data_IF_057238820379
#
_entry.id   IF_057238820379
#
_cell.length_a   1.000
_cell.length_b   1.000
_cell.length_c   1.000
_cell.angle_alpha   90.00
_cell.angle_beta   90.00
_cell.angle_gamma   90.00
#
_symmetry.space_group_name_H-M   'P 1'
#
loop_
_entity.id
_entity.type
_entity.pdbx_description
1 polymer ?
#
# COMPACT_ATOMS: atom_id res chain seq x y z
N UNK A 1 70.50 29.20 -47.42
CA UNK A 1 69.92 28.41 -48.04
C UNK A 1 68.58 28.35 -46.69
N UNK A 2 67.40 29.13 -46.50
CA UNK A 2 66.55 28.83 -45.71
C UNK A 2 65.51 27.52 -45.89
N UNK A 3 65.62 27.01 -44.67
CA UNK A 3 64.70 26.04 -44.95
C UNK A 3 63.24 26.27 -43.16
N UNK A 4 61.77 26.67 -44.45
CA UNK A 4 60.56 27.02 -43.57
C UNK A 4 60.11 26.13 -43.25
N UNK A 5 59.84 25.70 -41.97
CA UNK A 5 58.54 24.37 -41.45
C UNK A 5 57.54 25.22 -41.15
N UNK A 6 56.64 24.72 -42.70
CA UNK A 6 55.27 24.69 -42.46
C UNK A 6 54.41 23.90 -41.17
N UNK A 7 54.27 24.35 -40.39
CA UNK A 7 53.60 23.45 -39.31
C UNK A 7 52.40 23.63 -39.70
N UNK A 8 51.33 22.81 -40.43
CA UNK A 8 49.55 22.54 -40.65
C UNK A 8 49.00 22.01 -39.39
N UNK A 9 48.70 23.28 -38.74
CA UNK A 9 47.79 22.93 -37.70
C UNK A 9 46.42 21.72 -38.17
N UNK A 10 46.84 20.64 -37.56
CA UNK A 10 45.49 20.10 -37.70
C UNK A 10 44.34 20.43 -36.45
N UNK A 11 43.06 20.96 -37.21
CA UNK A 11 42.51 21.00 -36.34
C UNK A 11 41.19 20.31 -35.98
N UNK A 12 41.90 19.51 -34.24
CA UNK A 12 40.67 18.08 -34.13
C UNK A 12 39.13 18.50 -34.01
N UNK A 13 38.71 18.17 -35.53
CA UNK A 13 36.99 17.92 -35.30
C UNK A 13 36.57 17.26 -34.63
N UNK A 14 37.30 16.56 -33.88
CA UNK A 14 36.45 15.52 -33.06
C UNK A 14 36.02 16.09 -31.59
N UNK A 15 36.95 17.07 -30.62
CA UNK A 15 36.62 17.50 -29.81
C UNK A 15 35.58 18.46 -29.17
N UNK A 16 35.27 19.60 -30.97
CA UNK A 16 33.99 20.12 -31.36
C UNK A 16 32.77 19.52 -31.35
N UNK A 17 32.38 18.09 -31.34
CA UNK A 17 31.66 17.22 -31.48
C UNK A 17 31.31 16.51 -30.02
N UNK A 18 32.20 16.12 -29.32
CA UNK A 18 32.49 15.89 -27.75
C UNK A 18 31.62 16.82 -27.10
N UNK A 19 32.45 18.69 -27.49
CA UNK A 19 31.40 19.56 -26.51
C UNK A 19 30.23 19.87 -26.75
N UNK A 20 30.05 19.44 -28.28
CA UNK A 20 28.38 19.89 -28.41
C UNK A 20 27.48 18.36 -28.16
N UNK A 21 27.96 17.18 -27.84
CA UNK A 21 27.24 15.75 -27.58
C UNK A 21 27.14 16.09 -25.50
N UNK A 22 28.12 16.74 -24.86
CA UNK A 22 28.17 16.98 -23.66
C UNK A 22 27.25 18.49 -22.83
N UNK A 23 27.06 19.41 -24.15
CA UNK A 23 26.19 20.36 -24.30
C UNK A 23 24.66 20.08 -24.63
N UNK A 24 24.75 19.06 -25.26
CA UNK A 24 23.10 18.56 -25.57
C UNK A 24 22.46 17.50 -24.94
N UNK A 25 22.92 17.11 -23.53
CA UNK A 25 22.46 16.78 -22.83
C UNK A 25 21.00 17.08 -22.35
N UNK A 26 20.34 17.56 -22.69
CA UNK A 26 18.52 17.74 -22.43
C UNK A 26 18.64 17.53 -20.46
N UNK A 27 19.00 18.26 -19.69
CA UNK A 27 18.48 17.89 -18.36
C UNK A 27 18.06 16.90 -18.36
N UNK A 28 18.30 15.60 -18.01
CA UNK A 28 17.79 14.27 -17.62
C UNK A 28 17.11 14.63 -16.16
N UNK A 29 15.78 14.88 -15.93
CA UNK A 29 15.28 14.62 -14.80
C UNK A 29 15.18 13.99 -14.04
N UNK A 30 16.46 13.30 -13.34
CA UNK A 30 16.64 11.95 -12.55
C UNK A 30 15.16 11.76 -11.87
N UNK A 31 14.93 10.45 -11.63
CA UNK A 31 13.66 10.17 -11.16
C UNK A 31 14.31 10.07 -9.68
N UNK A 32 13.45 9.79 -8.52
CA UNK A 32 13.62 9.68 -7.09
C UNK A 32 13.50 7.68 -6.94
N UNK A 33 14.81 7.23 -6.57
CA UNK A 33 14.73 5.99 -6.30
C UNK A 33 13.77 5.70 -4.86
N UNK A 34 12.64 5.09 -5.18
CA UNK A 34 11.86 3.95 -4.31
C UNK A 34 11.68 5.44 -3.10
N UNK A 35 10.13 6.19 -3.32
CA UNK A 35 10.04 6.82 -2.13
C UNK A 35 9.54 6.01 -1.49
N UNK A 36 8.78 4.76 -0.86
CA UNK A 36 8.76 3.95 -0.67
C UNK A 36 10.08 2.45 -0.34
N UNK A 37 9.47 1.29 0.15
CA UNK A 37 10.45 -0.31 -0.11
C UNK A 37 9.44 -0.73 -0.61
N UNK A 38 8.60 -0.61 0.20
CA UNK A 38 7.23 -2.05 0.14
C UNK A 38 6.40 -1.31 -0.67
N UNK A 39 5.20 -2.23 -1.51
CA UNK A 39 3.84 -1.75 -2.14
C UNK A 39 2.94 -1.51 -1.01
N UNK A 40 3.27 -1.47 -0.20
CA UNK A 40 2.18 -1.39 1.36
C UNK A 40 3.43 -0.80 2.67
N UNK A 41 2.76 -0.19 3.51
CA UNK A 41 3.03 0.03 4.76
C UNK A 41 2.66 -0.94 5.79
N UNK A 42 2.11 -0.78 6.68
CA UNK A 42 1.07 -1.59 7.45
C UNK A 42 -0.16 -1.92 7.25
N UNK A 43 -1.20 -0.88 6.96
CA UNK A 43 -2.76 -1.04 6.04
C UNK A 43 -3.03 -1.10 4.82
N UNK A 44 -2.25 0.26 4.52
CA UNK A 44 -2.20 1.23 3.05
C UNK A 44 -1.15 0.90 1.95
N UNK A 45 -1.94 1.20 1.05
CA UNK A 45 -0.90 1.09 -0.32
C UNK A 45 0.12 2.18 -0.18
N UNK A 46 1.48 1.66 -1.09
CA UNK A 46 2.08 2.81 -1.60
C UNK A 46 2.10 3.46 -2.53
N UNK A 47 2.74 4.29 -2.92
CA UNK A 47 3.40 4.87 -4.46
C UNK A 47 3.99 3.52 -5.60
N UNK A 48 4.63 2.35 -4.88
CA UNK A 48 5.58 1.69 -5.17
C UNK A 48 4.82 1.11 -6.62
N UNK A 49 5.37 0.79 -7.51
CA UNK A 49 4.77 -0.26 -8.47
C UNK A 49 5.84 -1.53 -8.58
N UNK A 50 4.91 -2.55 -9.17
CA UNK A 50 6.43 -3.86 -9.32
C UNK A 50 7.19 -3.45 -10.77
N UNK A 51 8.08 -3.39 -10.61
CA UNK A 51 8.90 -3.65 -11.99
C UNK A 51 8.55 -4.12 -13.06
N UNK A 52 8.45 -4.05 -13.94
CA UNK A 52 8.42 -5.05 -15.23
C UNK A 52 8.79 -6.28 -15.36
N UNK A 53 8.34 -7.14 -15.44
CA UNK A 53 8.59 -8.65 -15.28
C UNK A 53 8.83 -9.28 -13.87
N UNK A 54 8.66 -9.19 -13.01
CA UNK A 54 8.85 -8.70 -12.01
C UNK A 54 7.34 -9.37 -11.16
N UNK A 55 7.27 -10.56 -10.38
CA UNK A 55 6.74 -10.82 -9.16
C UNK A 55 6.48 -10.58 -7.81
N UNK A 56 5.80 -10.02 -7.36
CA UNK A 56 5.66 -9.73 -5.80
C UNK A 56 4.55 -11.27 -4.93
N UNK A 57 5.13 -11.63 -4.44
CA UNK A 57 4.41 -12.51 -3.32
C UNK A 57 4.59 -11.86 -1.91
N UNK A 58 3.67 -11.81 -1.39
CA UNK A 58 3.30 -11.07 -0.25
C UNK A 58 2.10 -11.66 0.98
N UNK A 59 2.79 -12.38 2.40
CA UNK A 59 1.81 -12.88 2.91
C UNK A 59 2.19 -11.55 4.03
N UNK A 60 0.56 -11.33 4.44
CA UNK A 60 0.13 -10.66 5.60
C UNK A 60 -0.33 -11.24 6.59
N UNK A 61 -0.45 -11.31 7.84
CA UNK A 61 -1.16 -11.77 9.06
C UNK A 61 -1.08 -10.99 10.23
N UNK A 62 -2.07 -11.33 10.77
CA UNK A 62 -2.81 -9.98 11.93
C UNK A 62 -3.45 -11.27 13.11
N UNK A 63 -2.88 -10.86 14.13
CA UNK A 63 -3.23 -11.52 15.54
C UNK A 63 -4.63 -11.25 16.34
N UNK A 64 -4.59 -11.49 17.21
CA UNK A 64 -5.65 -11.22 18.44
C UNK A 64 -5.25 -9.75 18.96
N UNK A 65 -6.29 -9.22 20.00
CA UNK A 65 -6.10 -8.24 20.86
C UNK A 65 -4.85 -8.69 21.66
N UNK A 66 -3.18 -7.57 21.85
CA UNK A 66 -2.65 -7.68 23.26
C UNK A 66 -3.44 -7.80 24.62
N UNK A 67 -3.87 -6.62 24.84
CA UNK A 67 -4.27 -6.14 26.09
C UNK A 67 -5.98 -6.00 26.17
N UNK A 68 -7.00 -5.64 25.00
CA UNK A 68 -8.24 -5.51 25.39
C UNK A 68 -8.96 -6.48 26.21
N UNK A 69 -10.35 -6.61 25.53
CA UNK A 69 -11.11 -7.44 26.72
C UNK A 69 -11.00 -8.40 26.24
N UNK A 70 -10.12 -9.12 25.39
CA UNK A 70 -10.17 -10.25 24.43
C UNK A 70 -8.90 -10.83 24.06
N UNK A 71 -7.41 -9.98 24.94
CA UNK A 71 -6.34 -10.22 24.76
C UNK A 71 -6.11 -10.61 26.38
N UNK A 72 -4.35 -10.07 26.80
CA UNK A 72 -3.84 -10.27 27.68
C UNK A 72 -3.05 -11.93 28.16
N UNK A 73 -2.54 -12.03 29.30
CA UNK A 73 -1.97 -13.32 29.23
C UNK A 73 -2.80 -14.84 28.75
N UNK A 74 -3.92 -14.69 29.11
CA UNK A 74 -4.34 -15.87 28.97
C UNK A 74 -4.87 -15.75 27.09
N UNK A 75 -4.99 -15.51 26.51
CA UNK A 75 -4.34 -15.07 24.97
C UNK A 75 -3.22 -15.15 24.39
N UNK A 76 -2.06 -15.53 25.25
CA UNK A 76 -0.63 -14.98 25.18
C UNK A 76 -0.28 -13.76 24.16
N UNK A 77 -1.34 -12.97 24.70
CA UNK A 77 -1.30 -11.12 24.31
C UNK A 77 -1.54 -11.23 22.78
N UNK A 78 -2.24 -12.04 22.70
CA UNK A 78 -3.31 -12.65 21.29
C UNK A 78 -2.47 -12.77 20.08
N UNK A 79 -1.92 -13.90 20.27
CA UNK A 79 -0.93 -14.72 19.75
C UNK A 79 -1.28 -16.28 19.34
N UNK A 80 -2.51 -16.33 20.65
CA UNK A 80 -3.09 -17.81 19.91
C UNK A 80 -4.55 -17.57 18.77
N UNK A 81 -4.59 -16.30 18.56
CA UNK A 81 -5.47 -16.20 17.95
C UNK A 81 -5.09 -15.54 16.14
N UNK A 82 -5.52 -15.81 15.33
CA UNK A 82 -5.31 -15.18 14.14
C UNK A 82 -6.96 -14.41 13.56
N UNK A 83 -6.77 -13.20 13.22
CA UNK A 83 -7.84 -12.68 12.84
C UNK A 83 -7.94 -12.57 11.38
N UNK A 84 -6.76 -11.81 10.97
CA UNK A 84 -7.05 -12.04 9.24
C UNK A 84 -5.49 -12.75 9.08
N UNK A 85 -5.72 -13.46 7.65
CA UNK A 85 -4.45 -13.45 6.79
C UNK A 85 -4.99 -13.14 5.20
N UNK A 86 -4.11 -12.39 4.46
CA UNK A 86 -4.22 -11.94 2.84
C UNK A 86 -3.14 -12.74 2.83
N UNK A 87 -3.15 -13.38 1.62
CA UNK A 87 -1.88 -13.94 0.89
C UNK A 87 -2.40 -12.83 -0.87
N UNK A 88 -1.16 -12.62 -1.25
CA UNK A 88 -1.27 -12.02 -2.81
C UNK A 88 -0.32 -11.98 -3.80
N UNK A 89 -0.40 -11.50 -4.83
CA UNK A 89 0.47 -11.99 -5.85
C UNK A 89 0.03 -10.58 -6.88
N UNK A 90 1.19 -9.54 -7.01
CA UNK A 90 1.52 -8.39 -8.25
C UNK A 90 2.60 -8.49 -8.66
N UNK A 91 2.25 -8.38 -9.93
CA UNK A 91 2.66 -8.60 -11.51
C UNK A 91 2.76 -7.37 -12.23
N UNK A 92 4.41 -6.97 -12.25
CA UNK A 92 4.79 -5.91 -13.39
C UNK A 92 4.57 -6.21 -14.49
N UNK A 93 3.66 -5.38 -14.85
CA UNK A 93 3.08 -5.63 -16.60
C UNK A 93 4.31 -4.46 -17.31
N UNK A 94 4.74 -3.35 -16.92
CA UNK A 94 5.22 -2.51 -17.01
C UNK A 94 5.68 -1.70 -16.03
N UNK A 95 6.90 -0.96 -15.96
CA UNK A 95 7.47 -0.26 -14.73
C UNK A 95 6.27 0.78 -14.10
N UNK A 96 5.71 1.05 -14.47
CA UNK A 96 4.55 1.95 -14.71
C UNK A 96 2.93 1.26 -13.71
N UNK A 97 2.81 -0.32 -14.27
CA UNK A 97 1.68 -0.63 -14.19
C UNK A 97 1.81 -1.97 -13.53
N UNK A 98 1.16 -1.99 -12.51
CA UNK A 98 1.15 -3.68 -11.53
C UNK A 98 -0.14 -4.27 -11.82
N UNK A 99 -0.38 -5.16 -12.02
CA UNK A 99 -2.16 -5.80 -11.51
C UNK A 99 -1.80 -7.06 -9.94
N UNK A 100 -2.51 -7.25 -9.63
CA UNK A 100 -2.68 -8.04 -8.30
C UNK A 100 -3.52 -8.83 -8.36
N UNK A 101 -3.69 -10.04 -7.80
CA UNK A 101 -4.88 -11.18 -6.98
C UNK A 101 -4.32 -11.41 -5.68
N UNK A 102 -5.21 -11.58 -4.46
CA UNK A 102 -5.31 -12.17 -3.65
C UNK A 102 -6.20 -12.16 -3.08
N UNK A 103 -6.27 -13.38 -2.05
CA UNK A 103 -6.77 -13.96 -0.89
C UNK A 103 -7.19 -13.54 0.42
N UNK A 104 -8.01 -12.68 1.37
CA UNK A 104 -7.94 -12.53 2.32
C UNK A 104 -9.31 -13.63 3.00
N UNK A 105 -9.09 -13.91 4.68
CA UNK A 105 -9.97 -14.49 5.31
C UNK A 105 -10.69 -13.23 5.64
N UNK A 106 -10.52 -12.17 5.55
CA UNK A 106 -11.01 -11.40 6.75
C UNK A 106 -11.58 -11.51 7.79
N UNK A 107 -11.70 -10.43 8.26
CA UNK A 107 -11.98 -10.30 9.67
C UNK A 107 -13.54 -9.75 10.46
N UNK A 108 -14.34 -9.83 9.67
CA UNK A 108 -15.49 -9.09 9.64
C UNK A 108 -16.82 -10.40 9.57
N UNK A 109 -17.84 -10.23 9.78
CA UNK A 109 -19.05 -11.07 9.32
C UNK A 109 -18.90 -10.92 7.50
N UNK A 110 -18.34 -10.20 6.87
CA UNK A 110 -17.80 -10.23 5.20
C UNK A 110 -16.74 -11.27 5.32
N UNK A 111 -16.59 -12.52 5.07
CA UNK A 111 -15.38 -13.47 5.18
C UNK A 111 -15.19 -14.10 3.24
N UNK A 112 -13.62 -14.82 3.64
CA UNK A 112 -13.62 -15.31 2.58
C UNK A 112 -13.24 -14.77 0.95
N UNK A 113 -12.45 -13.42 1.16
CA UNK A 113 -12.67 -12.28 0.29
C UNK A 113 -11.29 -12.76 -1.14
N UNK A 114 -11.69 -12.79 -2.13
CA UNK A 114 -11.06 -12.81 -3.43
C UNK A 114 -10.57 -11.31 -3.51
N UNK A 115 -9.16 -10.78 -3.73
CA UNK A 115 -9.45 -9.59 -4.42
C UNK A 115 -8.80 -9.36 -5.86
N UNK A 116 -9.21 -8.40 -7.17
CA UNK A 116 -8.07 -8.08 -8.29
C UNK A 116 -8.13 -7.00 -8.31
N UNK A 117 -6.40 -6.20 -7.90
CA UNK A 117 -6.17 -4.77 -7.77
C UNK A 117 -5.36 -4.76 -8.95
N UNK A 118 -5.66 -2.95 -9.12
CA UNK A 118 -4.69 -2.41 -10.80
C UNK A 118 -4.18 -0.95 -10.11
N UNK A 119 -2.45 -1.02 -9.79
CA UNK A 119 -2.01 0.11 -9.44
C UNK A 119 -1.19 0.79 -10.74
N UNK A 120 -1.45 2.02 -11.40
CA UNK A 120 -0.61 3.00 -11.93
C UNK A 120 -0.14 4.18 -11.53
N UNK A 121 1.27 4.23 -11.67
CA UNK A 121 2.03 5.33 -11.74
C UNK A 121 1.96 6.29 -12.59
N UNK A 122 0.89 7.58 -12.47
CA UNK A 122 1.13 8.53 -13.35
C UNK A 122 2.59 9.59 -13.07
N UNK A 123 2.68 9.88 -11.98
CA UNK A 123 4.23 10.70 -11.66
C UNK A 123 4.99 10.18 -11.16
N UNK A 124 5.85 10.57 -11.34
CA UNK A 124 7.06 9.70 -10.67
C UNK A 124 7.85 10.96 -10.23
N UNK A 125 8.40 11.79 -8.85
CA UNK A 125 9.37 12.81 -8.47
C UNK A 125 10.27 12.57 -8.93
N UNK A 126 10.93 13.66 -9.28
CA UNK A 126 12.44 14.27 -10.03
C UNK A 126 13.43 14.30 -8.48
N UNK A 127 14.55 14.10 -8.35
CA UNK A 127 15.94 14.73 -7.85
C UNK A 127 15.71 16.09 -7.48
N UNK A 128 15.71 16.67 -8.58
CA UNK A 128 15.57 17.98 -8.56
C UNK A 128 14.19 19.08 -8.43
N UNK A 129 14.00 18.25 -7.78
CA UNK A 129 11.72 18.58 -7.57
C UNK A 129 11.63 19.58 -8.87
N UNK A 130 11.72 19.05 -10.11
CA UNK A 130 10.76 19.60 -11.33
C UNK A 130 9.51 18.71 -11.19
N UNK A 131 9.37 17.82 -10.64
CA UNK A 131 8.40 17.00 -10.34
C UNK A 131 8.49 16.96 -8.62
N UNK A 132 7.74 17.49 -8.13
CA UNK A 132 7.87 17.55 -6.80
C UNK A 132 7.37 16.72 -5.99
N UNK A 133 6.63 15.50 -6.57
CA UNK A 133 5.74 14.46 -5.62
C UNK A 133 5.10 13.42 -6.43
N UNK A 134 5.32 11.84 -6.41
CA UNK A 134 4.72 10.81 -7.05
C UNK A 134 3.23 10.72 -6.99
N UNK A 135 2.82 10.70 -8.12
CA UNK A 135 1.10 9.95 -8.27
C UNK A 135 0.85 8.71 -8.68
N UNK A 136 0.25 8.27 -7.84
CA UNK A 136 0.04 6.39 -8.39
C UNK A 136 -1.83 6.30 -8.04
N UNK A 137 -2.38 5.85 -9.13
CA UNK A 137 -3.43 5.72 -8.35
C UNK A 137 -3.42 4.17 -8.35
N UNK A 138 -4.36 3.73 -7.72
CA UNK A 138 -4.85 2.22 -7.09
C UNK A 138 -6.36 1.94 -7.21
N UNK A 139 -6.77 0.95 -7.72
CA UNK A 139 -8.16 0.01 -7.72
C UNK A 139 -8.12 -1.19 -7.68
N UNK A 140 -9.28 -1.62 -6.41
CA UNK A 140 -9.39 -3.12 -5.95
C UNK A 140 -10.87 -3.32 -6.44
N UNK A 141 -11.23 -4.66 -7.17
CA UNK A 141 -12.39 -5.17 -6.35
C UNK A 141 -12.25 -6.50 -5.82
N UNK A 142 -13.20 -6.16 -4.70
CA UNK A 142 -13.22 -7.65 -3.74
C UNK A 142 -14.36 -8.24 -3.93
N UNK A 143 -14.49 -9.58 -3.97
CA UNK A 143 -15.72 -10.16 -3.90
C UNK A 143 -15.91 -11.56 -2.74
N UNK A 144 -16.77 -10.98 -1.70
CA UNK A 144 -16.97 -12.15 -0.77
C UNK A 144 -17.49 -13.70 -1.39
N UNK A 145 -16.82 -14.49 -0.74
CA UNK A 145 -17.58 -15.59 -1.01
C UNK A 145 -18.24 -16.62 0.07
N UNK A 146 -18.24 -16.21 1.27
CA UNK A 146 -19.14 -16.24 2.02
C UNK A 146 -20.14 -16.99 1.53
N UNK A 147 -21.05 -18.08 2.16
CA UNK A 147 -22.46 -18.72 2.19
C UNK A 147 -23.57 -17.22 2.45
N UNK A 148 -24.31 -16.67 1.25
CA UNK A 148 -25.83 -15.83 1.79
C UNK A 148 -26.15 -16.09 3.23
N UNK A 149 -26.49 -15.22 3.88
CA UNK A 149 -27.22 -15.16 4.80
C UNK A 149 -29.16 -15.50 4.55
N UNK A 150 -30.01 -16.29 4.96
CA UNK A 150 -31.48 -16.25 4.94
C UNK A 150 -32.07 -14.99 5.88
N UNK A 151 -31.28 -14.00 6.67
CA UNK A 151 -31.45 -13.16 7.35
C UNK A 151 -31.33 -11.81 6.49
N UNK A 152 -32.58 -11.26 6.42
CA UNK A 152 -32.90 -10.04 5.30
C UNK A 152 -31.77 -8.78 5.95
N UNK A 153 -31.74 -8.64 6.84
CA UNK A 153 -31.24 -7.09 7.85
C UNK A 153 -29.23 -7.55 7.64
N UNK A 154 -28.73 -8.65 7.93
CA UNK A 154 -27.49 -9.39 7.48
C UNK A 154 -26.58 -8.58 6.29
N UNK A 155 -25.63 -8.65 6.61
CA UNK A 155 -24.09 -7.41 6.01
C UNK A 155 -24.24 -8.74 4.57
N UNK A 156 -24.38 -10.19 5.03
CA UNK A 156 -24.14 -11.15 4.39
C UNK A 156 -25.45 -11.78 3.24
N UNK A 157 -26.49 -10.95 3.27
CA UNK A 157 -28.13 -11.43 2.62
C UNK A 157 -27.94 -11.04 1.20
N UNK A 158 -27.05 -11.21 0.90
CA UNK A 158 -26.70 -11.16 -1.18
C UNK A 158 -27.77 -11.83 -2.36
N UNK A 159 -28.43 -11.36 -2.73
CA UNK A 159 -29.53 -11.97 -3.88
C UNK A 159 -29.07 -12.00 -4.73
N UNK A 160 -27.84 -11.45 -5.42
CA UNK A 160 -27.23 -11.80 -6.48
C UNK A 160 -25.91 -11.60 -6.63
N UNK A 161 -25.11 -11.81 -7.30
CA UNK A 161 -23.71 -12.58 -7.45
C UNK A 161 -22.85 -10.85 -7.16
N UNK A 162 -23.70 -9.69 -7.81
CA UNK A 162 -23.09 -8.38 -7.53
C UNK A 162 -22.95 -8.12 -6.56
N UNK A 163 -23.86 -7.95 -5.31
CA UNK A 163 -24.26 -7.93 -3.96
C UNK A 163 -22.58 -8.31 -2.76
N UNK A 164 -22.21 -8.99 -3.84
CA UNK A 164 -20.62 -9.79 -2.92
C UNK A 164 -19.68 -8.25 -3.36
N UNK A 165 -19.29 -7.85 -4.19
CA UNK A 165 -18.76 -6.82 -4.62
C UNK A 165 -18.69 -5.76 -3.99
N UNK A 166 -17.05 -5.87 -3.87
CA UNK A 166 -17.07 -4.02 -3.05
C UNK A 166 -15.64 -3.26 -3.89
N UNK A 167 -15.89 -1.96 -4.21
CA UNK A 167 -14.64 -1.20 -4.83
C UNK A 167 -13.60 -0.38 -3.96
N UNK A 168 -12.49 -0.27 -4.32
CA UNK A 168 -11.95 1.07 -4.05
C UNK A 168 -10.83 1.56 -4.61
N UNK A 169 -10.99 2.67 -4.51
CA UNK A 169 -10.04 3.48 -5.69
C UNK A 169 -9.62 4.84 -4.30
N UNK A 170 -8.22 4.73 -5.07
CA UNK A 170 -7.46 5.74 -4.27
C UNK A 170 -6.15 6.54 -5.24
N UNK A 171 -6.26 7.71 -4.89
CA UNK A 171 -4.88 8.44 -5.44
C UNK A 171 -4.17 8.81 -4.56
N UNK A 172 -2.86 8.28 -4.53
CA UNK A 172 -1.34 7.55 -4.08
C UNK A 172 -0.76 9.39 -3.95
N UNK A 173 -0.69 10.43 -3.41
CA UNK A 173 0.17 11.14 -3.46
C UNK A 173 1.25 10.68 -2.27
N UNK A 174 2.60 10.72 -3.10
CA UNK A 174 4.00 11.11 -2.01
C UNK A 174 5.29 11.69 -2.67
N UNK A 175 5.88 11.74 -1.48
CA UNK A 175 7.19 12.62 -1.58
C UNK A 175 8.14 12.30 -0.50
N UNK A 176 8.92 11.74 -0.94
CA UNK A 176 10.58 11.46 -0.22
C UNK A 176 11.44 12.87 -0.20
N UNK A 177 11.04 13.61 1.17
CA UNK A 177 11.91 14.42 1.12
C UNK A 177 13.23 14.64 1.72
N UNK A 178 13.69 13.48 1.98
CA UNK A 178 15.32 13.57 1.85
C UNK A 178 15.52 11.74 1.79
N UNK A 179 16.58 11.51 1.79
CA UNK A 179 17.12 10.06 2.23
C UNK A 179 16.46 9.05 3.19
N UNK A 180 16.01 9.70 4.24
CA UNK A 180 15.54 9.13 5.66
C UNK A 180 14.14 9.08 5.73
N UNK A 181 13.48 9.98 4.92
CA UNK A 181 12.17 10.36 5.43
C UNK A 181 11.39 10.29 4.24
N UNK A 182 10.02 9.52 4.04
CA UNK A 182 9.29 9.67 2.97
C UNK A 182 7.51 10.04 3.77
N UNK A 183 6.53 10.47 2.77
CA UNK A 183 4.66 10.69 3.53
C UNK A 183 4.05 10.59 2.28
N UNK A 184 3.37 9.88 2.57
CA UNK A 184 2.43 9.74 1.36
C UNK A 184 0.91 10.19 2.13
N UNK A 185 0.21 11.09 1.38
CA UNK A 185 -1.29 10.98 1.33
C UNK A 185 -2.10 10.10 0.23
N UNK A 186 -3.41 9.83 1.18
CA UNK A 186 -4.37 8.46 -0.07
C UNK A 186 -5.70 9.06 0.34
N UNK A 187 -6.32 10.17 -0.45
CA UNK A 187 -7.79 10.24 -0.87
C UNK A 187 -8.30 8.80 -1.05
N UNK A 188 -9.16 8.38 -0.69
CA UNK A 188 -9.63 6.90 -0.77
C UNK A 188 -11.50 7.10 -0.99
N UNK A 189 -11.65 6.54 -2.21
CA UNK A 189 -13.23 6.44 -2.28
C UNK A 189 -13.86 4.49 -2.47
N UNK A 190 -14.39 4.25 -1.68
CA UNK A 190 -14.90 3.05 -1.05
C UNK A 190 -16.54 2.96 -1.62
N UNK A 191 -16.81 1.83 -2.14
CA UNK A 191 -18.00 1.65 -2.37
C UNK A 191 -18.26 0.17 -2.21
N UNK A 192 -19.52 -0.35 -1.47
CA UNK A 192 -20.16 -1.41 -1.83
C UNK A 192 -21.26 -1.62 -2.32
N UNK A 193 -21.50 -2.81 -3.04
CA UNK A 193 -22.50 -2.94 -3.64
C UNK A 193 -24.09 -3.73 -2.84
N UNK A 194 -23.81 -4.01 -1.56
CA UNK A 194 -24.29 -4.35 -0.22
C UNK A 194 -23.83 -3.90 0.99
N UNK A 195 -24.87 -3.61 1.70
CA UNK A 195 -24.44 -3.10 3.09
C UNK A 195 -25.31 -4.14 4.40
N UNK A 196 -25.07 -3.57 5.16
CA UNK A 196 -26.15 -3.96 6.41
C UNK A 196 -27.07 -2.73 6.31
N UNK A 197 -27.99 -3.02 7.07
CA UNK A 197 -29.41 -1.70 7.36
C UNK A 197 -28.78 -0.69 7.71
N UNK A 198 -28.77 0.37 7.22
CA UNK A 198 -28.15 1.64 7.76
C UNK A 198 -26.55 2.14 7.78
N UNK A 199 -25.50 1.01 6.80
CA UNK A 199 -24.65 1.32 6.95
C UNK A 199 -24.44 2.13 5.26
N UNK A 200 -23.44 2.41 5.33
CA UNK A 200 -23.22 3.25 3.81
C UNK A 200 -22.62 2.58 2.61
N UNK A 201 -23.31 2.31 1.70
CA UNK A 201 -22.93 2.49 0.23
C UNK A 201 -21.42 2.45 -0.29
N UNK A 202 -21.46 3.72 -0.13
CA UNK A 202 -19.93 4.92 -0.39
C UNK A 202 -19.71 5.23 0.82
N UNK A 203 -18.18 5.70 0.88
CA UNK A 203 -17.49 5.74 1.85
C UNK A 203 -16.01 6.91 1.38
N UNK A 204 -16.02 7.71 1.92
CA UNK A 204 -14.72 8.54 1.27
C UNK A 204 -13.96 8.42 2.45
N UNK A 205 -12.34 8.61 2.49
CA UNK A 205 -11.69 8.75 4.43
C UNK A 205 -10.48 9.25 3.19
N UNK A 206 -9.70 9.98 4.01
CA UNK A 206 -8.12 9.86 3.81
C UNK A 206 -7.39 9.71 4.68
N UNK A 207 -6.78 8.60 4.38
CA UNK A 207 -5.06 7.82 4.49
C UNK A 207 -3.59 9.02 4.62
N UNK A 208 -2.81 8.96 5.30
CA UNK A 208 -1.57 9.00 5.79
C UNK A 208 -0.55 8.67 5.86
N UNK A 209 0.23 8.08 5.64
CA UNK A 209 1.43 7.34 5.56
C UNK A 209 3.12 7.52 5.46
N UNK A 210 3.90 7.14 6.60
CA UNK A 210 5.28 7.51 6.63
C UNK A 210 6.20 7.13 6.83
N UNK A 211 7.10 6.82 6.61
CA UNK A 211 8.41 6.28 6.29
C UNK A 211 9.60 6.73 7.33
N UNK A 212 9.89 6.63 8.01
CA UNK A 212 11.46 7.36 8.88
C UNK A 212 12.45 5.99 8.34
N UNK A 213 13.63 6.44 8.02
CA UNK A 213 14.57 5.32 7.62
C UNK A 213 15.41 5.78 9.29
N UNK A 214 16.10 4.39 9.91
CA UNK A 214 16.35 4.36 11.08
C UNK A 214 17.95 3.78 10.87
N UNK A 215 18.14 2.82 9.79
CA UNK A 215 19.51 2.18 9.71
C UNK A 215 19.84 1.86 8.16
N UNK A 216 20.66 1.45 7.84
CA UNK A 216 21.21 1.12 6.33
C UNK A 216 19.59 -0.19 5.79
N UNK A 217 18.85 -0.94 6.88
CA UNK A 217 18.32 -2.09 6.61
C UNK A 217 16.73 -1.90 7.11
N UNK A 218 16.82 -0.62 7.98
CA UNK A 218 15.53 -0.89 9.12
C UNK A 218 14.95 0.60 8.88
N UNK A 219 13.54 0.68 8.62
CA UNK A 219 12.53 2.17 9.07
C UNK A 219 11.40 1.52 9.85
N UNK A 220 10.98 2.62 10.45
CA UNK A 220 9.92 3.09 11.08
C UNK A 220 8.88 3.23 10.28
N UNK A 221 7.95 2.75 10.03
CA UNK A 221 6.87 2.83 9.04
C UNK A 221 5.24 3.12 10.26
N UNK A 222 4.51 3.98 9.50
CA UNK A 222 3.22 4.32 10.42
C UNK A 222 2.39 4.76 8.81
N UNK A 223 0.99 4.36 9.30
CA UNK A 223 -0.60 4.64 8.59
C UNK A 223 -1.46 5.34 9.55
N UNK A 224 -2.33 5.65 8.81
CA UNK A 224 -3.51 6.48 9.49
C UNK A 224 -4.51 6.52 8.46
N UNK A 225 -5.70 6.65 8.53
CA UNK A 225 -6.83 6.92 8.26
C UNK A 225 -8.19 7.52 8.53
N UNK A 226 -8.85 8.18 8.30
CA UNK A 226 -9.64 8.60 8.88
C UNK A 226 -10.62 8.76 7.55
N UNK A 227 -11.61 7.80 8.03
CA UNK A 227 -13.44 7.75 6.97
C UNK A 227 -14.19 8.86 7.48
N UNK A 228 -14.71 9.44 6.53
CA UNK A 228 -16.01 10.14 6.62
C UNK A 228 -17.26 9.58 6.87
N UNK A 229 -17.76 9.12 7.92
CA UNK A 229 -18.60 8.79 7.88
C UNK A 229 -19.83 9.52 8.29
N UNK A 230 -21.25 8.98 7.75
CA UNK A 230 -22.83 9.94 7.93
C UNK A 230 -22.93 9.77 9.74
N UNK A 231 -22.75 10.56 10.50
CA UNK A 231 -22.36 11.21 12.28
C UNK A 231 -24.09 9.99 12.80
N UNK A 232 -25.85 10.40 11.84
CA UNK A 232 -26.21 9.67 12.34
C UNK A 232 -26.13 8.11 11.79
N UNK A 233 -26.07 7.53 10.75
CA UNK A 233 -25.78 6.02 10.59
C UNK A 233 -24.69 5.78 11.40
N UNK A 234 -23.60 6.13 11.61
CA UNK A 234 -23.05 6.06 12.85
C UNK A 234 -23.11 5.67 14.10
N UNK A 235 -24.21 6.66 14.72
CA UNK A 235 -24.80 6.94 16.01
C UNK A 235 -25.78 5.51 16.65
N UNK A 236 -26.50 5.22 14.79
CA UNK A 236 -27.43 4.29 14.94
C UNK A 236 -26.64 2.93 14.70
N UNK A 237 -25.60 2.74 14.20
CA UNK A 237 -24.75 1.39 14.14
C UNK A 237 -24.03 1.16 15.27
N UNK A 238 -23.26 1.74 16.17
CA UNK A 238 -22.95 1.66 17.44
C UNK A 238 -23.87 1.75 18.48
N UNK A 239 -24.99 2.46 18.26
CA UNK A 239 -26.05 1.93 19.34
C UNK A 239 -26.88 0.88 19.03
N UNK A 240 -27.00 -0.17 17.99
CA UNK A 240 -27.67 -1.40 17.93
C UNK A 240 -26.20 -2.66 18.18
N UNK A 241 -25.41 -2.30 17.72
CA UNK A 241 -24.13 -3.18 18.01
C UNK A 241 -23.64 -3.26 19.30
N UNK A 242 -23.61 -1.84 20.08
CA UNK A 242 -23.04 -1.90 21.18
C UNK A 242 -21.39 -1.46 20.94
N UNK A 243 -20.94 -1.70 19.84
CA UNK A 243 -19.55 -1.28 19.47
C UNK A 243 -19.37 -0.20 18.88
N UNK A 244 -18.01 1.00 18.84
CA UNK A 244 -18.10 1.84 18.32
C UNK A 244 -16.65 1.84 17.32
N UNK A 245 -16.63 3.27 16.25
CA UNK A 245 -16.24 2.84 15.07
C UNK A 245 -14.72 3.84 15.35
N UNK A 246 -14.00 3.19 15.12
CA UNK A 246 -12.28 3.96 15.16
C UNK A 246 -11.33 4.39 14.12
N UNK A 247 -10.94 5.24 13.78
CA UNK A 247 -9.63 5.53 13.12
C UNK A 247 -8.83 4.25 13.14
N UNK A 248 -8.27 3.65 11.68
CA UNK A 248 -6.90 2.58 11.99
C UNK A 248 -5.82 3.41 11.89
N UNK A 249 -5.04 3.37 12.62
CA UNK A 249 -3.80 3.54 13.31
C UNK A 249 -2.98 1.96 12.86
N UNK A 250 -1.93 1.76 12.13
CA UNK A 250 -0.71 1.05 12.37
C UNK A 250 0.70 2.17 12.15
N UNK A 251 1.92 0.98 13.28
CA UNK A 251 2.82 1.56 13.09
C UNK A 251 4.00 0.41 13.29
N UNK A 252 4.97 0.17 12.66
CA UNK A 252 5.68 -1.14 12.84
C UNK A 252 6.88 -0.59 12.11
N UNK A 253 7.79 -1.69 12.09
CA UNK A 253 9.28 -1.89 11.86
C UNK A 253 9.51 -2.82 10.67
N UNK A 254 10.14 -1.74 9.48
CA UNK A 254 10.36 -2.63 8.39
C UNK A 254 11.73 -2.77 8.44
N UNK A 255 11.91 -4.02 7.71
CA UNK A 255 13.01 -4.44 7.63
C UNK A 255 13.72 -5.27 6.21
N UNK A 256 14.83 -4.83 5.59
CA UNK A 256 15.65 -5.25 4.30
C UNK A 256 16.40 -6.11 4.51
N UNK A 257 16.25 -7.17 3.83
CA UNK A 257 16.95 -8.37 3.64
C UNK A 257 16.96 -8.07 2.03
N UNK A 258 18.37 -9.11 1.75
CA UNK A 258 18.29 -9.00 0.18
C UNK A 258 17.47 -9.63 -1.09
N UNK A 259 16.87 -9.15 -0.40
CA UNK A 259 14.83 -10.33 -1.82
C UNK A 259 14.21 -10.12 -0.95
N UNK A 260 14.05 -9.85 0.68
CA UNK A 260 12.78 -9.68 1.46
C UNK A 260 12.35 -8.77 1.84
N UNK A 261 11.32 -8.08 2.16
CA UNK A 261 10.87 -6.92 2.84
C UNK A 261 9.82 -7.82 4.29
N UNK A 262 10.64 -7.64 5.05
CA UNK A 262 9.51 -8.13 6.82
C UNK A 262 9.06 -6.88 7.05
N UNK A 263 7.78 -6.74 7.65
CA UNK A 263 7.22 -5.71 8.81
C UNK A 263 6.67 -6.39 9.79
N UNK A 264 7.03 -6.04 11.30
CA UNK A 264 6.47 -6.38 12.50
C UNK A 264 5.65 -5.48 12.83
N UNK A 265 4.62 -5.26 12.98
CA UNK A 265 3.59 -4.02 13.14
C UNK A 265 2.64 -4.02 14.33
N UNK A 266 1.68 -2.98 14.84
CA UNK A 266 1.05 -2.83 15.50
C UNK A 266 -0.02 -2.17 14.78
N UNK A 267 -1.47 -2.77 15.00
CA UNK A 267 -2.74 -1.68 14.38
C UNK A 267 -3.84 -2.27 15.25
N UNK A 268 -4.63 -1.50 15.23
CA UNK A 268 -6.37 -1.74 16.19
C UNK A 268 -7.20 -2.04 14.56
N UNK A 269 -6.57 -1.68 13.50
CA UNK A 269 -7.23 -2.73 12.32
C UNK A 269 -7.51 -4.07 12.58
N UNK A 270 -8.45 -4.94 12.39
CA UNK A 270 -8.96 -6.59 12.39
C UNK A 270 -8.62 -6.76 11.38
N UNK A 271 -9.03 -6.47 10.19
CA UNK A 271 -8.75 -6.66 8.54
C UNK A 271 -7.67 -6.05 7.99
N UNK A 272 -7.33 -6.99 6.61
CA UNK A 272 -5.87 -6.42 6.16
C UNK A 272 -6.61 -5.58 4.53
N UNK A 273 -7.70 -5.89 4.93
CA UNK A 273 -8.39 -5.61 3.12
C UNK A 273 -8.79 -4.38 3.42
N UNK A 274 -8.82 -3.16 2.65
CA UNK A 274 -9.23 -1.66 2.49
C UNK A 274 -10.38 -1.48 2.86
N UNK A 275 -11.58 -2.09 2.34
CA UNK A 275 -12.77 -1.93 2.37
C UNK A 275 -13.14 -1.96 3.64
N UNK A 276 -12.74 -3.25 4.72
CA UNK A 276 -12.42 -3.63 5.85
C UNK A 276 -12.19 -2.83 7.07
N UNK A 277 -10.82 -2.73 6.44
CA UNK A 277 -9.71 -1.99 7.88
C UNK A 277 -10.50 -0.44 7.51
N UNK A 278 -11.01 0.61 6.68
CA UNK A 278 -10.91 1.39 6.73
C UNK A 278 -12.64 2.03 7.09
N UNK A 279 -13.44 1.15 7.30
CA UNK A 279 -14.61 1.25 6.91
C UNK A 279 -15.40 0.54 8.53
N UNK A 280 -14.53 -0.60 9.08
CA UNK A 280 -14.97 -1.36 9.78
C UNK A 280 -14.29 -1.30 10.84
N UNK A 281 -13.40 -0.94 11.10
CA UNK A 281 -12.15 -0.57 12.69
C UNK A 281 -13.28 -0.19 13.69
N UNK A 282 -13.26 -1.40 14.86
CA UNK A 282 -13.80 -1.21 15.89
C UNK A 282 -13.01 -1.48 16.79
N UNK A 283 -12.31 -1.66 17.28
CA UNK A 283 -10.84 -1.39 18.06
C UNK A 283 -10.17 -0.23 18.96
N UNK A 284 -10.03 0.53 19.78
CA UNK A 284 -9.32 1.52 20.69
C UNK A 284 -7.97 0.98 20.45
N UNK A 285 -7.08 1.73 20.40
CA UNK A 285 -5.70 1.94 21.17
C UNK A 285 -5.47 1.80 22.25
N UNK A 286 -6.68 3.06 22.94
CA UNK A 286 -6.78 3.61 23.94
C UNK A 286 -7.14 2.05 25.07
N UNK A 287 -7.63 1.26 24.09
CA UNK A 287 -8.24 0.43 25.35
C UNK A 287 -7.32 -0.87 25.26
N UNK A 288 -6.42 -0.75 25.00
CA UNK A 288 -5.46 -1.76 24.73
C UNK A 288 -5.52 -2.98 23.22
N UNK A 289 -6.75 -2.66 22.57
CA UNK A 289 -7.17 -3.24 21.70
C UNK A 289 -7.13 -2.68 20.19
N UNK A 290 -5.38 -2.98 20.49
CA UNK A 290 -4.45 -3.51 18.93
C UNK A 290 -3.48 -4.69 19.47
N UNK A 291 -3.22 -4.88 18.23
CA UNK A 291 -2.87 -6.22 17.76
C UNK A 291 -1.34 -6.22 16.91
N UNK A 292 -0.58 -7.71 17.09
CA UNK A 292 0.80 -7.72 16.35
C UNK A 292 0.35 -8.22 14.55
N UNK A 293 1.06 -7.80 14.04
CA UNK A 293 1.08 -8.50 12.60
C UNK A 293 2.30 -8.42 12.18
N UNK A 294 2.20 -9.19 11.11
CA UNK A 294 3.73 -9.15 10.06
C UNK A 294 3.15 -9.05 8.85
N UNK A 295 4.15 -8.75 7.68
CA UNK A 295 4.31 -9.07 6.16
C UNK A 295 5.29 -9.34 6.11
N UNK A 296 5.20 -10.09 4.90
CA UNK A 296 6.44 -10.81 4.20
C UNK A 296 6.49 -10.65 2.86
N UNK A 297 7.06 -10.12 2.19
CA UNK A 297 7.51 -9.88 0.79
C UNK A 297 8.76 -10.36 -0.14
N UNK A 298 8.33 -11.03 -0.86
CA UNK A 298 9.21 -11.40 -1.76
C UNK A 298 8.95 -10.98 -3.40
N UNK A 299 10.40 -10.54 -4.04
CA UNK A 299 10.53 -10.72 -5.57
C UNK A 299 11.15 -11.32 -6.00
N UNK A 300 10.64 -11.62 -7.41
CA UNK A 300 10.99 -12.70 -7.99
C UNK A 300 11.26 -11.55 -9.84
N UNK A 301 12.32 -11.82 -10.14
CA UNK A 301 12.23 -11.26 -11.15
C UNK A 301 12.70 -12.33 -12.45
N UNK A 302 11.82 -12.41 -13.72
CA UNK A 302 11.93 -13.20 -14.59
C UNK A 302 12.48 -12.63 -15.82
N UNK A 303 13.00 -11.16 -15.48
CA UNK A 303 14.34 -10.49 -16.05
C UNK A 303 15.26 -11.53 -16.62
N UNK A 304 15.64 -11.61 -17.97
CA UNK A 304 17.10 -12.47 -18.47
C UNK A 304 18.12 -11.56 -17.90
N UNK A 305 19.01 -12.55 -16.89
CA UNK A 305 20.19 -12.00 -16.58
C UNK A 305 21.08 -11.99 -18.18
N UNK A 306 21.29 -10.64 -18.55
CA UNK A 306 22.02 -10.41 -19.40
C UNK A 306 23.74 -11.25 -18.69
N UNK A 307 23.68 -12.04 -19.85
CA UNK A 307 25.51 -12.89 -19.86
C UNK A 307 26.18 -11.65 -19.99
N UNK A 308 26.75 -11.19 -18.88
CA UNK A 308 28.11 -10.28 -19.34
C UNK A 308 29.04 -11.22 -19.63
#
# INVERSE_FOLDING_TARGET
MLFTLLISGLHSFGQQNLEKELISTTPTHEKVYATFKDTRLINSHTNETIHKNELEFKVDHRFGDIAGSHGGIKQFFGLDNSTDVRIGFDYGISDRLSIGLARAKGATTVQQLYEGSLKFRLLEQTTDDYIPLAVTLFGSNTIAAVHASDEPVAATAYRKFTDRMNYVTQIIFARKFNSNFSFSLTPTYLHSNFTAFRDQNDLFAIGAGARAKISKRMAIVMDYSIPFRNKSDQNYLEQISGVKFYNPLGVGLEIETGGHVFHLNFTNATAIEEMQYISQTTSSWLKGQYRWGFSIARRFSFNKKEKL
#
